data_IF_326385959233
#
_entry.id   IF_326385959233
#
_cell.length_a   1.000
_cell.length_b   1.000
_cell.length_c   1.000
_cell.angle_alpha   90.00
_cell.angle_beta   90.00
_cell.angle_gamma   90.00
#
_symmetry.space_group_name_H-M   'P 1'
#
loop_
_entity.id
_entity.type
_entity.pdbx_description
1 polymer ?
#
# COMPACT_ATOMS: atom_id res chain seq x y z
N UNK A 1 -10.17 6.96 31.02
CA UNK A 1 -8.65 6.16 30.92
C UNK A 1 -8.53 4.66 30.53
N UNK A 2 -8.15 4.77 29.23
CA UNK A 2 -6.66 5.16 28.68
C UNK A 2 -7.13 5.41 27.11
N UNK A 3 -6.67 5.90 26.58
CA UNK A 3 -7.37 6.17 25.42
C UNK A 3 -5.66 6.80 24.41
N UNK A 4 -4.64 5.95 24.48
CA UNK A 4 -3.37 5.86 23.79
C UNK A 4 -3.31 6.00 22.51
N UNK A 5 -3.45 7.88 22.15
CA UNK A 5 -3.67 7.97 20.46
C UNK A 5 -2.13 7.89 20.16
N UNK A 6 -1.70 6.89 20.33
CA UNK A 6 -0.08 6.52 20.25
C UNK A 6 -0.04 6.50 18.52
N UNK A 7 -0.15 7.28 17.60
CA UNK A 7 0.05 7.64 16.15
C UNK A 7 1.73 8.59 16.75
N UNK A 8 2.57 9.00 15.15
CA UNK A 8 3.43 9.88 15.30
C UNK A 8 2.56 11.19 15.66
N UNK A 9 3.60 11.80 16.31
CA UNK A 9 2.93 13.18 16.61
C UNK A 9 3.33 14.09 15.08
N UNK A 10 3.57 13.62 13.88
CA UNK A 10 4.05 14.17 13.00
C UNK A 10 2.74 14.40 12.49
N UNK A 11 2.01 15.46 11.73
CA UNK A 11 1.38 16.16 11.08
C UNK A 11 1.01 16.11 9.68
N UNK A 12 0.43 15.69 8.88
CA UNK A 12 0.31 15.50 7.34
C UNK A 12 1.28 17.00 6.55
N UNK A 13 1.08 17.82 6.90
CA UNK A 13 1.61 19.20 6.53
C UNK A 13 3.38 19.00 6.65
N UNK A 14 3.94 18.16 7.58
CA UNK A 14 5.32 17.68 7.29
C UNK A 14 5.71 16.91 6.45
N UNK A 15 4.82 16.05 5.98
CA UNK A 15 5.05 15.17 4.41
C UNK A 15 5.00 15.56 3.56
N UNK A 16 3.79 16.60 3.46
CA UNK A 16 3.88 17.43 2.20
C UNK A 16 4.91 18.24 2.06
N UNK A 17 5.61 18.61 2.92
CA UNK A 17 6.80 19.61 2.84
C UNK A 17 7.80 18.89 2.75
N UNK A 18 8.04 17.70 3.06
CA UNK A 18 9.41 16.67 2.84
C UNK A 18 8.53 15.29 2.14
N UNK A 19 8.02 15.31 1.05
CA UNK A 19 7.62 14.11 0.99
C UNK A 19 8.47 12.62 0.76
N UNK A 20 8.08 11.85 0.53
CA UNK A 20 8.99 10.66 0.56
C UNK A 20 9.63 10.09 -0.63
N UNK A 21 11.18 9.94 -0.38
CA UNK A 21 11.77 9.26 -1.70
C UNK A 21 11.96 8.12 -1.32
N UNK A 22 11.24 7.48 -0.75
CA UNK A 22 11.24 6.02 -0.54
C UNK A 22 9.68 5.20 -0.94
N UNK A 23 9.77 4.38 -1.79
CA UNK A 23 8.98 3.79 -2.58
C UNK A 23 8.30 2.72 -2.05
N UNK A 24 7.16 2.03 -1.88
CA UNK A 24 6.80 0.98 -1.01
C UNK A 24 7.38 -0.29 -1.49
N UNK A 25 8.12 -0.52 -2.85
CA UNK A 25 9.25 -1.62 -3.08
C UNK A 25 10.54 -1.12 -4.21
N UNK A 26 11.29 -1.40 -4.08
CA UNK A 26 12.90 -1.36 -4.49
C UNK A 26 12.73 -1.60 -5.68
N UNK A 27 13.96 -0.74 -6.12
CA UNK A 27 14.13 -0.74 -8.09
C UNK A 27 14.13 -2.41 -8.88
N UNK A 28 14.52 -3.35 -8.06
CA UNK A 28 14.46 -4.91 -8.54
C UNK A 28 12.48 -5.46 -8.38
N UNK A 29 11.80 -5.09 -7.17
CA UNK A 29 10.48 -4.85 -7.19
C UNK A 29 9.83 -4.21 -8.62
N UNK A 30 10.08 -2.95 -8.76
CA UNK A 30 9.69 -2.13 -9.37
C UNK A 30 10.08 -2.56 -10.98
N UNK A 31 11.22 -3.01 -11.62
CA UNK A 31 11.39 -4.23 -12.58
C UNK A 31 10.63 -5.42 -13.07
N UNK A 32 10.02 -6.08 -11.91
CA UNK A 32 9.56 -6.95 -11.64
C UNK A 32 7.28 -6.02 -11.91
N UNK A 33 7.26 -5.12 -12.14
CA UNK A 33 5.81 -4.30 -12.21
C UNK A 33 5.40 -4.63 -13.66
N UNK A 34 4.51 -5.25 -14.39
CA UNK A 34 3.96 -5.41 -15.75
C UNK A 34 3.15 -4.56 -15.59
N UNK A 35 2.41 -4.09 -14.98
CA UNK A 35 1.47 -2.59 -15.09
C UNK A 35 1.34 -2.47 -13.55
N UNK A 36 0.65 -1.04 -13.72
CA UNK A 36 0.23 -0.27 -12.89
C UNK A 36 -1.16 0.54 -12.92
N UNK A 37 -2.11 0.35 -11.88
CA UNK A 37 -3.06 1.26 -12.24
C UNK A 37 -3.31 2.36 -10.79
N UNK A 38 -3.37 3.82 -11.25
CA UNK A 38 -3.52 4.81 -10.23
C UNK A 38 -4.77 4.68 -9.59
N UNK A 39 -4.66 5.74 -8.10
CA UNK A 39 -5.92 5.96 -7.87
C UNK A 39 -7.04 6.74 -8.54
N UNK A 40 -8.42 6.33 -9.39
CA UNK A 40 -8.96 7.46 -9.92
C UNK A 40 -9.93 7.68 -9.53
N UNK A 41 -10.48 8.75 -9.35
CA UNK A 41 -11.09 9.66 -8.63
C UNK A 41 -12.81 9.51 -8.63
N UNK A 42 -13.95 9.13 -7.99
CA UNK A 42 -15.10 8.70 -7.90
C UNK A 42 -15.76 9.03 -8.78
N UNK A 43 -15.47 10.32 -9.45
CA UNK A 43 -16.58 11.44 -10.49
C UNK A 43 -16.11 10.42 -12.23
N UNK A 44 -15.11 9.93 -12.19
CA UNK A 44 -14.34 9.34 -13.64
C UNK A 44 -15.00 8.35 -13.73
N UNK A 45 -14.94 7.78 -15.55
CA UNK A 45 -14.94 6.51 -15.88
C UNK A 45 -13.44 5.71 -15.56
N UNK A 46 -14.58 4.39 -15.10
CA UNK A 46 -13.31 3.61 -14.15
C UNK A 46 -12.90 3.67 -12.72
N UNK A 47 -13.54 5.17 -12.40
CA UNK A 47 -13.36 5.42 -10.58
C UNK A 47 -12.75 3.92 -10.06
N UNK A 48 -11.31 3.99 -9.05
CA UNK A 48 -10.89 2.92 -8.59
C UNK A 48 -10.09 3.30 -7.49
N UNK A 49 -10.46 2.51 -6.25
CA UNK A 49 -9.63 3.53 -4.74
C UNK A 49 -8.41 2.51 -4.84
N UNK A 50 -7.48 3.16 -4.21
CA UNK A 50 -6.29 3.31 -4.84
C UNK A 50 -5.39 2.67 -5.54
N UNK A 51 -4.02 2.46 -5.75
CA UNK A 51 -3.29 2.11 -6.75
C UNK A 51 -2.50 1.27 -6.41
N UNK A 52 -2.30 0.33 -7.84
CA UNK A 52 -2.21 -1.16 -7.72
C UNK A 52 -0.62 -1.00 -8.42
N UNK A 53 -0.35 -2.11 -8.09
CA UNK A 53 1.26 -2.77 -8.44
C UNK A 53 1.12 -4.60 -9.12
N UNK A 54 1.13 -4.60 -10.68
CA UNK A 54 0.93 -5.97 -10.97
C UNK A 54 2.16 -6.57 -11.13
N UNK A 55 2.73 -7.65 -10.57
CA UNK A 55 4.12 -8.10 -11.25
C UNK A 55 4.10 -9.08 -12.50
N UNK A 56 4.78 -9.35 -12.79
CA UNK A 56 5.10 -10.16 -14.06
C UNK A 56 5.20 -11.52 -13.37
N UNK A 57 4.72 -12.65 -14.73
CA UNK A 57 5.08 -14.16 -14.59
C UNK A 57 6.03 -14.67 -14.73
N UNK A 58 7.41 -15.10 -14.08
CA UNK A 58 7.96 -15.74 -14.31
C UNK A 58 8.93 -17.07 -14.42
N UNK A 59 7.52 -18.03 -14.30
CA UNK A 59 7.37 -19.07 -14.25
C UNK A 59 8.14 -19.96 -13.29
N UNK A 60 8.41 -19.23 -11.92
CA UNK A 60 8.91 -19.86 -10.61
C UNK A 60 8.52 -18.71 -9.44
N UNK A 61 8.06 -19.11 -8.62
CA UNK A 61 7.58 -18.10 -7.17
C UNK A 61 8.74 -17.05 -6.97
N UNK A 62 8.35 -16.22 -6.60
CA UNK A 62 9.38 -15.24 -6.27
C UNK A 62 8.41 -14.34 -5.22
N UNK A 63 9.88 -13.42 -4.26
CA UNK A 63 9.32 -12.43 -3.00
C UNK A 63 9.91 -11.00 -3.64
N UNK A 64 8.87 -10.30 -3.55
CA UNK A 64 9.23 -8.70 -3.66
C UNK A 64 9.30 -7.97 -2.10
N UNK A 65 10.05 -7.43 -2.30
CA UNK A 65 10.35 -6.40 -0.94
C UNK A 65 8.98 -5.55 -0.34
N UNK A 66 8.97 -5.44 0.82
CA UNK A 66 8.10 -4.47 1.06
C UNK A 66 8.22 -3.62 2.03
N UNK A 67 8.94 -2.17 1.90
CA UNK A 67 9.06 -1.40 2.51
C UNK A 67 8.32 -0.02 3.29
N UNK A 68 8.17 0.19 4.51
CA UNK A 68 8.13 1.70 5.13
C UNK A 68 8.20 2.97 4.11
N UNK A 69 7.47 2.90 3.40
CA UNK A 69 7.77 4.55 2.71
C UNK A 69 8.22 5.71 3.92
N UNK A 70 7.44 5.72 4.89
CA UNK A 70 7.59 6.67 5.97
C UNK A 70 7.75 6.25 7.32
N UNK A 71 8.57 7.52 8.42
CA UNK A 71 8.24 6.61 9.48
C UNK A 71 7.23 6.68 10.31
N UNK A 72 6.56 5.27 10.79
CA UNK A 72 5.21 5.44 11.59
C UNK A 72 5.16 4.25 12.43
N UNK A 73 4.21 3.65 12.79
CA UNK A 73 3.43 2.69 13.72
C UNK A 73 2.95 1.95 13.10
N UNK A 74 2.82 0.43 12.87
CA UNK A 74 2.16 -0.61 12.49
C UNK A 74 0.75 -0.46 13.28
N UNK A 75 -0.12 -0.60 12.53
CA UNK A 75 -1.80 -0.34 13.63
C UNK A 75 -2.24 -1.14 13.42
N UNK A 76 -2.14 -2.25 12.26
CA UNK A 76 -2.93 -3.13 12.29
C UNK A 76 -2.16 -4.31 11.24
N UNK A 77 -2.16 -5.90 11.73
CA UNK A 77 -1.92 -6.72 10.52
C UNK A 77 -3.11 -7.74 10.31
N UNK A 78 -3.11 -7.93 9.13
CA UNK A 78 -4.10 -8.76 8.82
C UNK A 78 -3.34 -10.15 8.13
N UNK A 79 -3.61 -10.87 9.11
CA UNK A 79 -2.43 -12.10 8.87
C UNK A 79 -3.28 -13.38 7.67
N UNK A 80 -4.64 -13.15 7.26
CA UNK A 80 -5.37 -13.50 6.40
C UNK A 80 -6.59 -13.10 6.21
N UNK A 81 -7.16 -12.73 4.92
CA UNK A 81 -8.55 -11.96 4.63
C UNK A 81 -9.24 -12.48 2.88
N UNK A 82 -10.41 -13.50 3.22
CA UNK A 82 -10.88 -13.52 1.53
C UNK A 82 -11.36 -12.93 1.50
N UNK A 83 -11.38 -12.49 -0.31
CA UNK A 83 -11.76 -11.54 -0.98
C UNK A 83 -12.69 -11.72 -1.70
N UNK A 84 -13.39 -12.87 -1.57
CA UNK A 84 -14.69 -13.62 -2.20
C UNK A 84 -14.69 -13.92 -3.20
N UNK A 85 -13.52 -14.02 -4.13
CA UNK A 85 -12.92 -14.29 -5.67
C UNK A 85 -12.03 -15.56 -5.91
N UNK A 86 -11.88 -16.08 -4.91
CA UNK A 86 -11.21 -17.41 -4.79
C UNK A 86 -9.87 -17.13 -4.60
N UNK A 87 -9.51 -15.94 -4.13
CA UNK A 87 -8.18 -15.83 -3.30
C UNK A 87 -8.19 -14.56 -2.35
N UNK A 88 -7.04 -15.26 -1.00
CA UNK A 88 -6.66 -14.69 -0.05
C UNK A 88 -5.58 -13.82 -0.35
N UNK A 89 -5.64 -12.65 1.02
CA UNK A 89 -4.59 -12.18 0.92
C UNK A 89 -3.99 -11.59 2.30
N UNK A 90 -3.22 -10.95 2.43
CA UNK A 90 -2.54 -10.40 4.06
C UNK A 90 -2.40 -8.63 3.30
N UNK A 91 -1.98 -7.80 5.18
CA UNK A 91 -2.03 -6.73 4.83
C UNK A 91 -1.37 -6.03 6.22
N UNK A 92 -1.23 -4.93 5.66
CA UNK A 92 -0.27 -3.81 6.79
C UNK A 92 -0.99 -2.51 7.13
N UNK A 93 -1.44 -1.89 7.88
CA UNK A 93 -1.74 -0.69 7.99
C UNK A 93 -0.77 0.19 8.89
N UNK A 94 0.09 0.74 8.06
CA UNK A 94 1.09 2.14 9.06
C UNK A 94 0.61 3.15 9.04
N UNK A 95 0.05 3.53 10.38
CA UNK A 95 -0.22 4.96 10.86
C UNK A 95 0.66 6.06 11.01
N UNK A 96 1.12 7.39 10.11
CA UNK A 96 2.42 7.85 9.68
C UNK A 96 2.18 8.98 10.07
N UNK A 97 0.64 9.65 10.27
CA UNK A 97 0.64 10.90 10.39
C UNK A 97 -0.91 11.16 11.12
N UNK A 98 -0.90 12.56 12.17
CA UNK A 98 -2.51 13.36 11.89
C UNK A 98 -2.80 13.92 11.01
N UNK A 99 -4.28 14.04 10.48
CA UNK A 99 -4.54 15.37 9.86
C UNK A 99 -5.71 15.83 10.61
N UNK A 100 -5.94 17.29 11.06
CA UNK A 100 -6.92 17.71 12.09
C UNK A 100 -7.39 16.53 12.85
N UNK A 101 -6.87 16.84 13.51
CA UNK A 101 -6.76 15.98 14.97
C UNK A 101 -7.20 14.17 14.45
N UNK A 102 -7.52 13.44 13.51
CA UNK A 102 -7.78 12.31 13.01
C UNK A 102 -6.19 11.61 12.57
N UNK A 103 -6.16 10.69 12.63
CA UNK A 103 -4.80 9.33 12.30
C UNK A 103 -5.22 9.18 11.06
N UNK A 104 -4.01 9.10 9.87
CA UNK A 104 -3.08 9.40 8.82
C UNK A 104 -2.49 7.63 8.69
N UNK A 105 -3.31 6.86 7.79
CA UNK A 105 -2.41 6.00 7.29
C UNK A 105 -2.45 5.39 6.13
N UNK A 106 -1.61 4.59 5.74
CA UNK A 106 -1.06 3.41 4.45
C UNK A 106 -1.56 2.77 4.86
N UNK A 107 -2.38 1.81 3.59
CA UNK A 107 -3.13 0.86 3.75
C UNK A 107 -2.44 -0.01 3.01
N UNK A 108 -1.61 -1.43 2.84
CA UNK A 108 -0.89 -2.07 2.03
C UNK A 108 -1.67 -3.64 2.07
N UNK A 109 -2.23 -3.80 1.20
CA UNK A 109 -2.90 -4.69 0.67
C UNK A 109 -2.08 -5.88 -0.07
N UNK A 110 -1.75 -7.08 0.34
CA UNK A 110 -0.42 -7.56 -1.11
C UNK A 110 -1.53 -8.83 -1.18
N UNK A 111 -1.77 -9.19 -2.43
CA UNK A 111 -2.61 -9.84 -2.92
C UNK A 111 -1.66 -10.97 -4.29
N UNK A 112 -1.29 -12.49 -3.18
CA UNK A 112 -1.10 -13.12 -4.25
C UNK A 112 -1.63 -14.01 -5.63
N UNK A 113 -2.81 -13.94 -5.49
CA UNK A 113 -3.86 -14.37 -6.41
C UNK A 113 -3.09 -16.07 -6.13
N UNK A 114 -3.08 -16.99 -4.84
CA UNK A 114 -2.37 -18.03 -5.44
C UNK A 114 -3.65 -19.54 -4.75
N UNK A 115 -4.92 -18.44 -5.13
CA UNK A 115 -6.53 -19.17 -4.54
C UNK A 115 -6.45 -19.17 -2.86
N UNK A 116 -6.98 -20.09 -2.13
CA UNK A 116 -7.00 -19.98 -0.64
C UNK A 116 -6.23 -20.16 -0.05
N UNK A 117 -5.04 -20.10 0.15
CA UNK A 117 -3.70 -20.10 0.92
C UNK A 117 -3.75 -20.56 2.36
N UNK A 118 -4.42 -19.60 2.67
CA UNK A 118 -4.77 -19.38 4.12
C UNK A 118 -5.83 -19.47 5.16
N UNK A 119 -6.70 -20.37 3.91
CA UNK A 119 -7.60 -20.97 4.53
C UNK A 119 -7.93 -22.00 5.69
N UNK A 120 -6.85 -22.96 5.22
CA UNK A 120 -6.74 -24.41 6.25
C UNK A 120 -5.65 -24.00 7.20
N UNK A 121 -4.78 -23.04 7.26
CA UNK A 121 -3.89 -22.03 7.68
C UNK A 121 -3.89 -20.69 7.95
N UNK A 122 -4.38 -19.95 8.87
CA UNK A 122 -4.57 -18.62 9.19
C UNK A 122 -3.08 -18.17 9.30
N UNK A 123 -2.53 -18.75 9.95
CA UNK A 123 -0.69 -18.47 10.27
C UNK A 123 0.28 -18.46 8.03
N UNK A 124 -0.31 -19.15 7.06
CA UNK A 124 0.26 -19.37 6.41
C UNK A 124 0.73 -17.97 6.01
N UNK A 125 0.67 -16.83 5.58
CA UNK A 125 1.04 -15.65 5.46
C UNK A 125 2.13 -15.12 6.52
N UNK A 126 2.35 -15.37 8.04
CA UNK A 126 2.70 -15.39 9.13
C UNK A 126 4.76 -14.63 8.16
N UNK A 127 4.77 -16.05 7.80
CA UNK A 127 6.07 -15.93 7.51
C UNK A 127 6.88 -14.84 6.49
N UNK A 128 5.85 -13.81 5.79
CA UNK A 128 6.05 -13.18 4.84
C UNK A 128 6.03 -11.62 5.42
N UNK A 129 5.58 -11.68 7.01
CA UNK A 129 5.05 -10.34 7.39
C UNK A 129 6.55 -10.53 8.41
N UNK A 130 6.82 -9.15 8.59
CA UNK A 130 8.44 -8.79 9.69
C UNK A 130 8.36 -8.05 10.46
N UNK A 131 7.37 -7.61 11.01
CA UNK A 131 6.71 -6.43 11.87
C UNK A 131 5.31 -6.86 13.30
N UNK A 132 5.30 -6.62 13.71
CA UNK A 132 4.07 -6.81 14.54
C UNK A 132 3.50 -5.43 14.70
N UNK A 133 1.91 -6.05 15.07
CA UNK A 133 1.08 -4.51 15.59
C UNK A 133 1.82 -3.74 16.82
N UNK A 134 1.64 -2.31 16.67
CA UNK A 134 2.34 -1.60 17.24
C UNK A 134 3.87 -1.10 17.52
N UNK A 135 4.34 -2.53 16.68
CA UNK A 135 5.97 -1.90 16.19
C UNK A 135 6.09 -0.59 15.59
N UNK A 136 6.91 0.08 16.01
CA UNK A 136 7.86 1.31 15.48
C UNK A 136 8.42 1.22 13.82
N UNK A 137 8.40 1.59 12.94
CA UNK A 137 9.39 1.15 11.79
C UNK A 137 10.05 2.91 11.76
N UNK A 138 10.77 2.82 10.46
CA UNK A 138 11.39 3.61 10.05
C UNK A 138 11.18 3.65 8.53
N UNK A 139 11.27 4.62 7.80
CA UNK A 139 11.50 4.58 6.44
C UNK A 139 12.76 3.86 5.99
N UNK A 140 12.37 3.39 5.21
CA UNK A 140 13.20 2.33 4.35
C UNK A 140 13.40 0.42 5.16
N UNK A 141 12.64 0.46 6.06
CA UNK A 141 12.78 -0.32 6.87
C UNK A 141 11.86 -1.86 6.01
N UNK A 142 12.43 -2.94 6.02
CA UNK A 142 11.49 -4.23 4.81
C UNK A 142 10.56 -4.60 6.39
N UNK A 143 9.32 -4.07 5.65
CA UNK A 143 8.48 -4.62 6.58
C UNK A 143 7.34 -6.12 6.26
N UNK A 144 7.38 -6.49 4.47
CA UNK A 144 7.07 -7.21 4.52
C UNK A 144 7.39 -7.95 3.70
N UNK A 145 6.97 -9.08 2.46
CA UNK A 145 7.49 -9.75 1.39
C UNK A 145 6.12 -9.70 0.89
N UNK A 146 5.53 -9.44 -0.67
CA UNK A 146 4.72 -9.90 -1.32
C UNK A 146 5.60 -11.41 -1.98
N UNK A 147 4.42 -12.69 -1.59
CA UNK A 147 4.07 -13.74 -2.41
C UNK A 147 4.25 -13.62 -3.75
N UNK A 148 4.45 -13.92 -4.93
CA UNK A 148 4.27 -14.22 -5.95
C UNK A 148 4.56 -15.54 -6.21
N UNK A 149 3.13 -16.34 -6.24
CA UNK A 149 3.08 -17.52 -6.67
C UNK A 149 3.54 -17.98 -7.82
N UNK A 150 4.08 -19.58 -8.15
CA UNK A 150 3.44 -20.31 -10.10
C UNK A 150 2.56 -19.71 -10.50
N UNK A 151 1.68 -18.87 -10.85
CA UNK A 151 0.33 -18.56 -11.20
C UNK A 151 0.64 -17.85 -12.70
N UNK A 152 -0.45 -18.47 -13.48
CA UNK A 152 0.06 -17.84 -14.93
C UNK A 152 -0.80 -16.71 -15.76
N UNK A 153 -0.80 -16.12 -14.59
CA UNK A 153 -1.51 -14.44 -14.49
C UNK A 153 -0.73 -13.47 -13.92
N UNK A 154 -0.59 -12.26 -14.40
CA UNK A 154 -0.32 -11.27 -13.63
C UNK A 154 -1.17 -10.76 -12.88
N UNK A 155 -2.58 -11.19 -11.99
CA UNK A 155 -3.04 -10.83 -10.89
C UNK A 155 -2.70 -10.68 -9.79
N UNK A 156 -1.23 -11.00 -9.52
CA UNK A 156 -0.49 -10.80 -7.98
C UNK A 156 -0.59 -9.22 -8.40
N UNK A 157 -0.67 -8.23 -7.38
CA UNK A 157 -0.53 -7.12 -7.05
C UNK A 157 -0.41 -7.23 -5.36
N UNK A 158 0.30 -5.13 -5.40
CA UNK A 158 0.01 -5.05 -4.22
C UNK A 158 -0.97 -3.84 -4.34
N UNK A 159 -2.32 -3.64 -3.47
CA UNK A 159 -3.09 -2.62 -3.93
C UNK A 159 -2.74 -1.70 -2.23
N UNK A 160 -2.60 -0.31 -2.67
CA UNK A 160 -2.19 0.37 -1.53
C UNK A 160 -2.92 1.99 -1.83
N UNK A 161 -3.74 2.70 -0.71
CA UNK A 161 -4.20 3.52 -0.10
C UNK A 161 -4.15 4.60 0.73
N UNK A 162 -4.05 5.69 1.12
CA UNK A 162 -4.01 6.63 1.94
C UNK A 162 -5.42 6.18 2.86
N UNK A 163 -5.38 6.21 3.97
CA UNK A 163 -7.03 6.37 4.94
C UNK A 163 -6.79 7.02 6.01
N UNK A 164 -8.08 8.12 6.47
CA UNK A 164 -8.15 9.03 7.22
C UNK A 164 -9.90 8.49 8.24
N UNK A 165 -10.15 8.74 9.20
CA UNK A 165 -11.34 8.55 9.48
C UNK A 165 -12.24 10.08 9.23
N UNK A 166 -11.49 11.24 8.91
CA UNK A 166 -12.18 12.44 8.67
C UNK A 166 -13.42 12.18 6.91
N UNK A 167 -13.32 11.53 6.35
CA UNK A 167 -13.37 11.31 5.22
C UNK A 167 -14.27 9.92 4.45
N UNK A 168 -14.15 8.92 6.24
CA UNK A 168 -14.52 7.51 5.61
C UNK A 168 -14.19 6.65 4.38
N UNK A 169 -13.44 6.94 3.41
CA UNK A 169 -12.87 6.53 2.06
C UNK A 169 -11.52 6.29 1.83
N UNK A 170 -11.30 6.38 0.60
CA UNK A 170 -10.27 5.88 0.16
C UNK A 170 -9.66 6.92 -0.50
N UNK A 171 -8.17 7.38 0.12
CA UNK A 171 -7.84 8.72 -1.06
C UNK A 171 -6.09 8.05 -1.55
N UNK A 172 -5.71 9.27 -2.17
CA UNK A 172 -4.94 8.38 -2.97
C UNK A 172 -3.42 8.32 -2.17
N UNK A 173 -2.47 7.95 -2.43
CA UNK A 173 -1.59 7.76 -1.84
C UNK A 173 -0.17 8.63 -2.06
N UNK A 174 -0.59 9.95 -2.35
CA UNK A 174 0.35 10.65 -2.68
C UNK A 174 1.29 11.38 -1.38
N UNK A 175 2.11 10.48 -1.31
CA UNK A 175 2.79 11.00 0.10
C UNK A 175 4.41 10.63 -0.40
N UNK A 176 4.86 10.79 -1.93
CA UNK A 176 6.01 11.05 -2.58
C UNK A 176 6.70 11.87 -3.24
N UNK A 177 7.74 11.44 -3.30
CA UNK A 177 8.16 12.85 -4.23
C UNK A 177 7.82 12.32 -5.67
N UNK A 178 8.16 14.05 -6.47
CA UNK A 178 7.77 13.80 -8.43
C UNK A 178 8.54 12.34 -8.93
N UNK A 179 10.05 11.98 -8.13
CA UNK A 179 10.54 11.00 -8.90
C UNK A 179 9.80 9.99 -8.63
N UNK A 180 9.09 9.30 -7.77
CA UNK A 180 8.55 7.83 -7.21
C UNK A 180 7.30 7.98 -8.54
N UNK A 181 6.75 9.69 -8.42
CA UNK A 181 5.58 9.62 -9.44
C UNK A 181 5.90 9.32 -10.80
N UNK A 182 7.35 9.68 -10.94
CA UNK A 182 7.79 9.72 -12.54
C UNK A 182 8.00 7.82 -12.61
N UNK A 183 8.52 7.37 -11.95
CA UNK A 183 8.96 5.89 -11.78
C UNK A 183 7.22 5.27 -11.74
N UNK A 184 6.28 5.47 -11.25
CA UNK A 184 4.89 4.95 -11.50
C UNK A 184 4.49 5.25 -12.57
N UNK A 185 4.53 6.61 -13.04
CA UNK A 185 3.68 6.57 -14.81
C UNK A 185 4.54 5.78 -15.87
N UNK A 186 5.57 5.50 -15.77
CA UNK A 186 6.27 4.59 -16.42
C UNK A 186 5.56 3.12 -16.67
N UNK A 187 4.78 3.13 -15.53
CA UNK A 187 4.26 1.25 -15.59
C UNK A 187 3.29 1.68 -15.52
N UNK A 188 2.48 2.66 -15.68
CA UNK A 188 1.02 2.96 -15.60
C UNK A 188 0.01 3.23 -16.54
N UNK A 189 0.89 3.26 -17.91
CA UNK A 189 0.76 3.91 -19.39
C UNK A 189 0.87 5.41 -18.84
N UNK A 190 1.41 6.13 -18.12
CA UNK A 190 1.62 7.79 -18.07
C UNK A 190 0.87 8.79 -17.24
N UNK A 191 0.34 8.02 -16.56
CA UNK A 191 -0.31 8.06 -15.36
C UNK A 191 -0.17 8.11 -14.17
N UNK A 192 -0.47 9.48 -13.46
CA UNK A 192 0.75 9.79 -11.95
C UNK A 192 -0.07 8.67 -11.05
N UNK A 193 0.26 8.53 -9.89
CA UNK A 193 -0.26 7.51 -8.90
C UNK A 193 -1.91 7.75 -8.31
N UNK A 194 -2.01 9.47 -8.38
CA UNK A 194 -3.10 10.30 -8.10
C UNK A 194 -4.07 10.54 -9.60
N UNK A 195 -4.80 9.77 -10.18
CA UNK A 195 -5.15 10.06 -11.38
C UNK A 195 -7.03 10.80 -11.23
N UNK A 196 -6.87 12.30 -11.49
CA UNK A 196 -8.03 13.04 -11.26
C UNK A 196 -8.71 12.66 -10.19
N UNK A 197 -8.22 12.57 -8.98
CA UNK A 197 -9.13 12.73 -7.42
C UNK A 197 -10.16 13.67 -7.30
N UNK A 198 -11.56 13.03 -7.20
CA UNK A 198 -12.62 14.34 -6.47
C UNK A 198 -11.82 15.37 -5.47
N UNK A 199 -12.32 16.29 -4.92
CA UNK A 199 -12.79 17.62 -3.74
C UNK A 199 -12.38 16.72 -2.57
N UNK A 200 -10.91 16.57 -2.04
CA UNK A 200 -10.64 15.80 -0.65
C UNK A 200 -10.39 14.67 -0.55
N UNK A 201 -10.43 14.10 -2.06
CA UNK A 201 -9.49 12.77 -2.47
C UNK A 201 -8.34 12.39 -1.96
N UNK A 202 -7.34 13.63 -2.27
CA UNK A 202 -6.49 13.81 -2.11
C UNK A 202 -5.77 14.25 -0.86
N UNK A 203 -5.85 13.77 0.30
CA UNK A 203 -5.40 14.73 0.91
C UNK A 203 -4.12 16.15 1.31
N UNK A 204 -3.03 15.29 0.39
CA UNK A 204 -1.60 16.00 0.35
C UNK A 204 -1.63 17.25 -0.48
N UNK A 205 -2.31 16.58 -1.91
CA UNK A 205 -2.18 17.87 -2.90
C UNK A 205 -1.05 17.60 -3.64
N UNK A 206 -0.27 16.83 -3.49
CA UNK A 206 0.79 16.55 -4.27
C UNK A 206 0.88 16.12 -5.52
#
# INVERSE_FOLDING_TARGET
>A
MDSSNGGSNVELAEIISNPSDQFIIDSNGLAKVSRATPYIGANEPGAHAGAHLNFTTEGTPYLVNIYAPVDGKISKISNCYDLGNGNDKYGIVLAFATHKGSRVSLSLSLEPFGGYLCQDDGDYYKKYIFVAEGQSVKKGDVIAKLYKPDAQSDSTHIHFHVSSKLSGGFHCPNIFTPSINSDFKNVSGGKPLCYQPAEGEDLTGL
#
